data_IF_181831105438
#
_entry.id   IF_181831105438
#
_cell.length_a   1.000
_cell.length_b   1.000
_cell.length_c   1.000
_cell.angle_alpha   90.00
_cell.angle_beta   90.00
_cell.angle_gamma   90.00
#
_symmetry.space_group_name_H-M   'P 1'
#
loop_
_entity.id
_entity.type
_entity.pdbx_description
1 polymer ?
#
# COMPACT_ATOMS: atom_id res chain seq x y z
N UNK A 1 -12.22 4.15 33.77
CA UNK A 1 -12.16 5.12 33.10
C UNK A 1 -11.96 5.26 31.91
N UNK A 2 -13.06 4.99 30.91
CA UNK A 2 -13.16 4.88 29.08
C UNK A 2 -14.32 6.55 28.40
N UNK A 3 -14.93 7.09 29.37
CA UNK A 3 -16.05 7.96 29.16
C UNK A 3 -15.56 9.02 27.89
N UNK A 4 -14.58 10.26 28.44
CA UNK A 4 -14.34 11.23 27.64
C UNK A 4 -13.43 10.90 25.85
N UNK A 5 -12.73 9.60 25.91
CA UNK A 5 -11.96 9.63 24.86
C UNK A 5 -12.86 8.80 24.14
N UNK A 6 -13.52 7.89 24.86
CA UNK A 6 -14.88 7.20 24.00
C UNK A 6 -15.89 8.00 23.15
N UNK A 7 -16.55 9.46 24.23
CA UNK A 7 -17.13 10.65 23.56
C UNK A 7 -16.56 11.28 22.24
N UNK A 8 -15.62 11.68 22.93
CA UNK A 8 -14.44 12.42 21.84
C UNK A 8 -14.65 11.72 20.63
N UNK A 9 -14.35 10.29 20.59
CA UNK A 9 -13.87 9.95 19.72
C UNK A 9 -14.92 9.82 18.95
N UNK A 10 -16.63 9.79 19.22
CA UNK A 10 -17.56 9.63 18.77
C UNK A 10 -18.01 11.16 18.18
N UNK A 11 -17.97 11.73 18.62
CA UNK A 11 -18.26 13.20 18.17
C UNK A 11 -17.62 13.60 17.31
N UNK A 12 -15.91 13.25 16.99
CA UNK A 12 -14.58 13.66 16.14
C UNK A 12 -14.95 12.35 15.13
N UNK A 13 -15.24 11.07 15.36
CA UNK A 13 -14.96 10.29 13.84
C UNK A 13 -15.87 10.67 12.96
N UNK A 14 -15.84 11.95 12.38
CA UNK A 14 -16.41 11.95 11.05
C UNK A 14 -15.54 11.44 10.27
N UNK A 15 -15.90 10.64 9.49
CA UNK A 15 -14.77 10.37 8.90
C UNK A 15 -15.20 11.40 7.22
N UNK A 16 -13.67 11.89 7.02
CA UNK A 16 -13.67 12.94 6.24
C UNK A 16 -13.83 12.04 4.56
N UNK A 17 -15.45 12.83 4.19
CA UNK A 17 -15.39 12.75 2.88
C UNK A 17 -14.32 12.89 1.82
N UNK A 18 -13.83 11.87 1.54
CA UNK A 18 -12.77 12.16 0.23
C UNK A 18 -13.74 12.27 -0.57
N UNK A 19 -13.47 13.78 -0.77
CA UNK A 19 -14.31 14.53 -1.91
C UNK A 19 -14.14 13.74 -3.43
N UNK A 20 -15.22 13.60 -4.19
CA UNK A 20 -14.96 13.27 -5.63
C UNK A 20 -14.66 13.80 -6.49
N UNK A 21 -14.78 15.24 -5.88
CA UNK A 21 -14.43 16.14 -6.57
C UNK A 21 -13.19 16.57 -7.01
N UNK A 22 -12.91 17.23 -8.75
CA UNK A 22 -11.54 17.16 -9.04
C UNK A 22 -11.34 18.03 -9.76
N UNK A 23 -10.45 19.07 -9.60
CA UNK A 23 -10.04 20.19 -10.07
C UNK A 23 -9.50 20.06 -11.31
N UNK A 24 -10.13 21.07 -12.57
CA UNK A 24 -9.98 21.18 -13.31
C UNK A 24 -8.35 22.32 -13.73
N UNK A 25 -7.63 22.30 -15.28
CA UNK A 25 -6.76 23.32 -14.89
C UNK A 25 -7.12 24.71 -15.20
N UNK A 26 -8.25 25.14 -14.76
CA UNK A 26 -8.42 26.21 -14.35
C UNK A 26 -9.34 26.37 -12.72
N UNK A 27 -9.01 25.94 -12.17
CA UNK A 27 -8.87 25.81 -10.82
C UNK A 27 -10.24 25.50 -10.41
N UNK A 28 -11.60 24.85 -10.92
CA UNK A 28 -12.62 24.93 -10.99
C UNK A 28 -13.27 23.01 -10.29
N UNK A 29 -13.65 22.86 -9.12
CA UNK A 29 -14.07 21.56 -8.69
C UNK A 29 -14.91 21.05 -9.30
N UNK A 30 -14.83 19.66 -10.15
CA UNK A 30 -16.15 19.53 -10.95
C UNK A 30 -16.04 18.01 -10.36
N UNK A 31 -17.66 17.81 -9.96
CA UNK A 31 -18.22 16.90 -9.40
C UNK A 31 -19.20 15.71 -9.85
N UNK A 32 -19.30 16.40 -11.42
CA UNK A 32 -19.51 15.29 -12.48
C UNK A 32 -19.23 14.48 -13.21
N UNK A 33 -19.47 13.12 -13.06
CA UNK A 33 -18.53 12.19 -13.48
C UNK A 33 -17.77 12.17 -15.15
N UNK A 34 -18.95 12.87 -16.24
CA UNK A 34 -18.42 12.88 -17.21
C UNK A 34 -17.24 14.03 -17.59
N UNK A 35 -17.53 15.26 -16.31
CA UNK A 35 -17.00 16.20 -16.43
C UNK A 35 -15.39 15.93 -16.23
N UNK A 36 -15.49 15.17 -14.97
CA UNK A 36 -14.47 14.36 -14.03
C UNK A 36 -13.42 13.65 -15.35
N UNK A 37 -13.94 12.65 -16.22
CA UNK A 37 -13.84 11.66 -17.40
C UNK A 37 -12.87 13.06 -18.37
N UNK A 38 -13.70 14.00 -18.70
CA UNK A 38 -13.31 14.95 -19.95
C UNK A 38 -11.80 15.51 -19.66
N UNK A 39 -11.55 16.30 -17.92
CA UNK A 39 -10.50 16.53 -17.36
C UNK A 39 -9.29 15.37 -17.77
N UNK A 40 -10.09 14.44 -17.04
CA UNK A 40 -8.68 12.98 -17.13
C UNK A 40 -8.11 12.92 -18.30
N UNK A 41 -9.37 12.84 -19.49
CA UNK A 41 -8.56 12.37 -20.57
C UNK A 41 -7.69 13.54 -21.61
N UNK A 42 -8.34 15.22 -21.36
CA UNK A 42 -7.20 15.84 -21.46
C UNK A 42 -5.92 16.32 -21.00
N UNK A 43 -5.77 15.54 -19.85
CA UNK A 43 -4.71 15.55 -18.88
C UNK A 43 -3.38 14.54 -19.25
N UNK A 44 -4.46 13.15 -20.01
CA UNK A 44 -3.51 12.21 -20.24
C UNK A 44 -3.53 11.96 -21.97
N UNK A 45 -3.56 13.12 -22.66
CA UNK A 45 -3.56 13.70 -23.76
C UNK A 45 -2.01 14.51 -23.87
N UNK A 46 -1.81 14.93 -22.84
CA UNK A 46 -0.97 16.07 -22.44
C UNK A 46 0.62 15.71 -21.96
N UNK A 47 0.44 14.49 -21.21
CA UNK A 47 1.24 14.35 -19.94
C UNK A 47 2.16 13.17 -21.32
N UNK A 48 1.35 12.17 -21.70
CA UNK A 48 2.42 10.96 -22.08
C UNK A 48 2.80 11.78 -23.87
N UNK A 49 2.51 12.87 -24.22
CA UNK A 49 2.94 13.78 -25.35
C UNK A 49 3.77 14.65 -24.85
N UNK A 50 4.68 14.64 -23.75
CA UNK A 50 5.29 15.41 -23.40
C UNK A 50 6.79 15.19 -24.02
N UNK A 51 7.60 16.04 -24.27
CA UNK A 51 9.11 15.65 -24.73
C UNK A 51 9.62 15.38 -23.27
N UNK A 52 11.06 14.87 -23.36
CA UNK A 52 11.73 14.32 -22.06
C UNK A 52 12.27 15.62 -21.27
N UNK A 53 11.84 15.58 -20.00
CA UNK A 53 11.63 16.78 -18.46
C UNK A 53 13.64 17.18 -19.43
N UNK A 54 13.89 18.25 -19.20
CA UNK A 54 15.29 19.09 -19.50
C UNK A 54 15.84 18.26 -18.03
N UNK A 55 15.46 18.14 -17.12
CA UNK A 55 16.12 17.62 -16.12
C UNK A 55 16.01 15.80 -15.97
N UNK A 56 16.12 14.79 -17.02
CA UNK A 56 16.16 13.47 -17.21
C UNK A 56 16.70 13.50 -15.53
N UNK A 57 15.35 12.11 -14.54
CA UNK A 57 16.39 11.74 -13.17
C UNK A 57 17.48 10.79 -14.11
N UNK A 58 18.57 10.61 -13.87
CA UNK A 58 19.34 9.59 -14.34
C UNK A 58 19.41 8.67 -13.62
N UNK A 59 19.83 7.08 -13.49
CA UNK A 59 20.37 6.10 -13.12
C UNK A 59 21.05 6.36 -11.76
N UNK A 60 21.91 7.16 -12.20
CA UNK A 60 22.83 8.10 -10.75
C UNK A 60 22.14 8.46 -9.73
N UNK A 61 21.15 9.04 -10.05
CA UNK A 61 20.50 10.00 -9.08
C UNK A 61 19.12 9.11 -8.08
N UNK A 62 19.17 7.64 -8.83
CA UNK A 62 18.07 6.64 -8.13
C UNK A 62 19.00 6.16 -7.22
N UNK A 63 20.29 5.50 -7.65
CA UNK A 63 21.29 5.04 -7.03
C UNK A 63 21.77 5.99 -5.53
N UNK A 64 21.28 7.42 -6.10
CA UNK A 64 21.90 8.28 -4.60
C UNK A 64 21.08 8.27 -3.83
N UNK A 65 19.33 7.33 -3.75
CA UNK A 65 18.68 6.80 -2.29
C UNK A 65 19.33 5.90 -1.61
N UNK A 66 19.73 5.64 -0.56
CA UNK A 66 19.82 5.08 0.82
C UNK A 66 19.48 3.30 0.26
N UNK A 67 19.09 3.22 -0.81
CA UNK A 67 18.55 1.99 -0.50
C UNK A 67 19.66 1.22 -1.08
N UNK A 68 20.88 1.16 -1.51
CA UNK A 68 22.07 0.58 -2.11
C UNK A 68 22.35 0.11 -0.46
N UNK A 69 22.64 0.73 0.61
CA UNK A 69 22.89 0.42 1.66
C UNK A 69 22.01 -0.60 2.42
N UNK A 70 20.62 -0.50 1.94
CA UNK A 70 19.63 -1.04 2.46
C UNK A 70 19.82 -2.27 1.86
N UNK A 71 19.88 -2.91 0.51
CA UNK A 71 20.13 -4.11 -0.12
C UNK A 71 21.17 -4.77 0.44
N UNK A 72 22.37 -4.23 0.65
CA UNK A 72 23.42 -4.84 1.28
C UNK A 72 23.34 -5.56 2.40
N UNK A 73 22.35 -5.19 3.80
CA UNK A 73 21.64 -5.48 4.78
C UNK A 73 21.32 -6.65 4.65
N UNK A 74 20.96 -7.03 3.35
CA UNK A 74 19.54 -8.49 3.34
C UNK A 74 20.09 -9.50 3.28
N UNK A 75 19.47 -10.55 4.46
CA UNK A 75 20.33 -11.68 4.21
C UNK A 75 20.20 -12.59 2.69
N UNK A 76 20.69 -12.96 2.03
CA UNK A 76 20.43 -13.85 0.65
C UNK A 76 20.65 -15.20 1.22
N UNK A 77 20.82 -15.43 2.72
CA UNK A 77 20.30 -16.88 2.80
C UNK A 77 19.30 -17.53 3.13
N UNK A 78 18.86 -18.86 2.72
CA UNK A 78 17.70 -19.44 3.01
C UNK A 78 17.12 -18.99 4.29
N UNK A 79 15.45 -18.34 4.72
CA UNK A 79 15.33 -18.35 6.34
C UNK A 79 14.92 -19.90 6.35
N UNK A 80 15.16 -19.89 7.61
CA UNK A 80 15.50 -20.68 8.64
C UNK A 80 13.90 -21.59 9.10
N UNK A 81 13.90 -22.89 9.39
CA UNK A 81 12.42 -23.15 9.43
C UNK A 81 12.03 -22.11 11.18
N UNK A 82 12.95 -21.43 12.11
CA UNK A 82 12.42 -20.76 13.39
C UNK A 82 11.84 -19.63 12.07
N UNK A 83 12.77 -19.02 11.74
CA UNK A 83 12.33 -17.38 11.07
C UNK A 83 10.90 -17.83 10.23
N UNK A 84 10.39 -19.04 9.72
CA UNK A 84 9.13 -18.95 8.78
C UNK A 84 8.45 -19.12 10.13
N UNK A 85 8.49 -19.91 11.48
CA UNK A 85 7.70 -20.27 12.49
C UNK A 85 7.22 -18.92 12.88
N UNK A 86 8.39 -18.12 12.78
CA UNK A 86 8.11 -16.99 13.61
C UNK A 86 7.29 -15.76 12.71
N UNK A 87 7.37 -15.74 11.76
CA UNK A 87 6.59 -15.30 10.23
C UNK A 87 5.01 -15.67 10.33
N UNK A 88 4.76 -17.04 10.17
CA UNK A 88 3.48 -17.58 10.25
C UNK A 88 2.54 -17.04 12.10
N UNK A 89 3.32 -16.90 12.71
CA UNK A 89 2.75 -15.90 14.22
C UNK A 89 2.37 -15.12 13.99
N UNK A 90 2.86 -13.81 13.23
CA UNK A 90 2.81 -12.47 13.14
C UNK A 90 1.96 -12.22 12.31
N UNK A 91 1.43 -13.02 11.47
CA UNK A 91 0.48 -13.13 10.28
C UNK A 91 -1.03 -12.27 10.78
N UNK A 92 -1.61 -11.81 10.07
CA UNK A 92 -2.26 -10.95 10.69
C UNK A 92 -3.94 -11.84 10.53
N UNK A 93 -4.58 -11.74 11.65
CA UNK A 93 -6.07 -12.53 11.49
C UNK A 93 -7.16 -11.98 10.94
N UNK A 94 -8.04 -12.29 10.17
CA UNK A 94 -9.42 -11.97 9.78
C UNK A 94 -8.83 -11.10 8.14
N UNK A 95 -8.00 -11.78 7.84
CA UNK A 95 -7.45 -11.68 6.24
C UNK A 95 -8.60 -12.39 4.97
N UNK A 96 -8.65 -11.83 4.16
CA UNK A 96 -9.62 -12.04 3.43
C UNK A 96 -8.84 -13.66 2.55
N UNK A 97 -9.09 -14.33 2.12
CA UNK A 97 -8.91 -15.74 1.61
C UNK A 97 -7.77 -15.34 0.27
N UNK A 98 -6.59 -16.43 0.53
CA UNK A 98 -6.51 -16.24 -0.70
C UNK A 98 -6.43 -17.07 -2.14
N UNK A 99 -6.28 -17.14 -3.13
CA UNK A 99 -6.57 -18.15 -4.20
C UNK A 99 -6.90 -19.83 -4.31
N UNK A 100 -5.69 -20.26 -3.15
CA UNK A 100 -5.60 -21.60 -2.17
C UNK A 100 -6.83 -21.48 -1.27
N UNK A 101 -7.80 -20.12 -0.93
CA UNK A 101 -8.50 -20.87 0.20
C UNK A 101 -8.24 -20.96 1.77
N UNK A 102 -6.87 -20.74 1.91
CA UNK A 102 -6.07 -20.75 3.12
C UNK A 102 -6.40 -19.78 4.10
N UNK A 103 -6.58 -19.35 5.24
CA UNK A 103 -6.46 -18.41 5.82
C UNK A 103 -5.58 -18.73 7.12
N UNK A 104 -4.51 -16.90 7.71
CA UNK A 104 -3.97 -16.89 8.25
C UNK A 104 -4.27 -18.04 9.62
N UNK A 105 -5.09 -17.71 10.28
CA UNK A 105 -5.66 -18.74 10.97
C UNK A 105 -5.64 -19.90 11.37
N UNK A 106 -5.86 -20.71 9.70
CA UNK A 106 -5.90 -22.33 9.79
C UNK A 106 -3.80 -22.68 9.40
N UNK A 107 -3.35 -21.65 9.25
CA UNK A 107 -1.88 -21.50 9.40
C UNK A 107 -1.12 -21.51 10.70
N UNK A 108 -1.99 -20.89 11.26
CA UNK A 108 -2.04 -20.45 12.78
C UNK A 108 -2.07 -21.85 13.91
N UNK A 109 -3.02 -22.52 13.69
CA UNK A 109 -3.61 -23.78 14.31
C UNK A 109 -2.59 -25.01 14.11
N UNK A 110 -1.32 -25.23 13.57
CA UNK A 110 -0.26 -26.24 13.71
C UNK A 110 0.58 -25.32 13.05
N UNK A 111 1.12 -24.57 14.01
CA UNK A 111 2.34 -23.43 13.46
C UNK A 111 3.50 -24.60 13.14
N UNK A 112 4.03 -25.54 13.61
CA UNK A 112 4.75 -26.85 13.39
C UNK A 112 5.27 -27.11 11.66
N UNK A 113 3.76 -28.04 11.77
CA UNK A 113 3.39 -28.35 10.83
C UNK A 113 3.16 -27.46 9.13
N UNK A 114 2.53 -26.10 9.60
CA UNK A 114 2.84 -25.22 8.02
C UNK A 114 4.33 -24.57 8.19
N UNK A 115 4.69 -24.61 9.08
CA UNK A 115 6.29 -24.04 8.93
C UNK A 115 7.14 -25.12 8.20
N UNK A 116 7.03 -26.50 8.41
CA UNK A 116 7.38 -27.48 7.58
C UNK A 116 6.98 -27.64 6.21
N UNK A 117 5.91 -27.45 6.19
CA UNK A 117 5.17 -27.32 4.52
C UNK A 117 5.62 -26.25 3.48
N UNK A 118 5.80 -24.77 4.34
CA UNK A 118 6.35 -23.65 3.98
C UNK A 118 7.57 -23.59 3.77
N UNK A 119 8.50 -23.97 4.59
CA UNK A 119 9.85 -23.85 4.27
C UNK A 119 10.12 -25.40 3.14
#
# INVERSE_FOLDING_TARGET
>A
MKTLYGLTKILCNEILKQSTAVENKNGNFLSMKSEVQATWMEHFKEVPNREQPANPITSEEENGFEFSAVMEEIAVNEPTIGEVKEAVKKLKNGKALGIDNITAELLKTNVEFSAHVIH
#
